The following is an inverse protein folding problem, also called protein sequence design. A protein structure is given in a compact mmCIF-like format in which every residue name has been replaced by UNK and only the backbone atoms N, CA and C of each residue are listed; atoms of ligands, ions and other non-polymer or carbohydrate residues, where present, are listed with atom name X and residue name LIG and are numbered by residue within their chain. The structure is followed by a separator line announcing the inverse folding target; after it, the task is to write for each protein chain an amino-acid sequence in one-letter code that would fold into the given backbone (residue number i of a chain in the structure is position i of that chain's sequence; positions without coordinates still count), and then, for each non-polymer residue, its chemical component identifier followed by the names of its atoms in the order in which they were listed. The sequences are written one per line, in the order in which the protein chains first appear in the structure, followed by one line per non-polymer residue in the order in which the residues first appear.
data_IF_553816990890
#
_entry.id   IF_553816990890
#
_cell.length_a   1.000
_cell.length_b   1.000
_cell.length_c   1.000
_cell.angle_alpha   90.00
_cell.angle_beta   90.00
_cell.angle_gamma   90.00
#
_symmetry.space_group_name_H-M   'P 1'
#
loop_
_entity.id
_entity.type
_entity.pdbx_description
1 polymer ?
#
# COMPACT_ATOMS: atom_id res chain seq x y z
N UNK A 1 7.02 -9.36 3.44
CA UNK A 1 6.94 -7.96 3.36
C UNK A 1 7.14 -7.44 4.87
N UNK A 2 7.82 -5.99 4.80
CA UNK A 2 7.84 -5.58 5.75
C UNK A 2 7.35 -3.78 5.84
N UNK A 3 6.74 -4.12 7.30
CA UNK A 3 6.24 -2.35 7.05
C UNK A 3 7.22 -1.41 7.95
N UNK A 4 6.91 -0.57 7.79
CA UNK A 4 7.72 0.72 8.14
C UNK A 4 7.37 1.98 8.12
N UNK A 5 7.32 2.31 9.91
CA UNK A 5 6.86 3.86 10.37
C UNK A 5 7.73 4.44 9.64
N UNK A 6 7.85 5.43 8.92
CA UNK A 6 8.67 6.84 8.41
C UNK A 6 8.76 7.95 9.31
N UNK A 7 7.36 8.10 9.37
CA UNK A 7 6.72 9.53 9.82
C UNK A 7 5.44 9.33 10.54
N UNK A 8 5.18 10.06 11.56
CA UNK A 8 3.38 10.27 12.05
C UNK A 8 2.47 9.54 11.39
N UNK A 9 2.20 9.64 10.10
CA UNK A 9 1.70 9.72 9.19
C UNK A 9 1.86 9.27 7.60
N UNK A 10 3.23 8.21 7.93
CA UNK A 10 3.74 8.00 6.58
C UNK A 10 4.25 6.35 6.84
N UNK A 11 3.72 5.86 6.06
CA UNK A 11 3.93 4.39 5.95
C UNK A 11 4.78 3.72 4.56
N UNK A 12 5.88 2.81 4.36
CA UNK A 12 6.44 1.90 3.91
C UNK A 12 6.29 0.93 3.88
N UNK A 13 5.69 -0.02 2.83
CA UNK A 13 5.56 -1.62 2.66
C UNK A 13 6.76 -2.22 1.85
N UNK A 14 7.62 -2.94 1.66
CA UNK A 14 8.72 -3.53 1.37
C UNK A 14 8.65 -4.83 1.17
N UNK A 15 8.98 -5.53 0.18
CA UNK A 15 9.37 -7.01 0.31
C UNK A 15 8.88 -7.52 -1.30
N UNK A 16 9.18 -8.69 -1.75
CA UNK A 16 9.08 -9.73 -2.85
C UNK A 16 7.60 -9.32 -3.28
N UNK A 17 6.73 -9.60 -2.24
CA UNK A 17 5.04 -9.85 -2.55
C UNK A 17 4.92 -8.50 -3.04
N UNK A 18 5.55 -7.08 -2.45
CA UNK A 18 5.01 -5.81 -2.55
C UNK A 18 5.35 -5.42 -4.08
N UNK A 19 6.59 -6.11 -4.48
CA UNK A 19 7.21 -5.41 -5.76
C UNK A 19 6.57 -6.76 -6.76
N UNK A 20 5.80 -8.06 -6.71
CA UNK A 20 5.57 -8.47 -7.39
C UNK A 20 3.83 -7.83 -7.75
N UNK A 21 3.24 -7.62 -6.44
CA UNK A 21 2.02 -6.45 -6.97
C UNK A 21 2.18 -5.37 -7.28
N UNK A 22 3.09 -4.67 -7.39
CA UNK A 22 3.45 -3.54 -7.61
C UNK A 22 3.94 -3.47 -8.89
N UNK A 23 4.29 -4.54 -9.40
CA UNK A 23 4.97 -4.66 -10.96
C UNK A 23 4.57 -3.85 -12.20
N UNK A 24 3.13 -4.54 -12.36
CA UNK A 24 2.11 -4.30 -13.49
C UNK A 24 1.27 -2.94 -13.28
N UNK A 25 1.55 -2.72 -11.93
CA UNK A 25 0.33 -1.34 -11.89
C UNK A 25 0.67 -0.20 -12.94
N UNK A 26 -0.45 0.04 -13.44
CA UNK A 26 -0.22 1.46 -14.36
C UNK A 26 -1.11 3.08 -13.46
N UNK A 27 -0.08 3.63 -13.13
CA UNK A 27 -0.89 4.75 -12.19
C UNK A 27 -1.69 5.40 -12.52
N UNK A 28 -1.80 5.80 -14.05
CA UNK A 28 -2.99 6.59 -14.79
C UNK A 28 -3.99 5.95 -15.26
N UNK A 29 -4.28 4.47 -14.91
CA UNK A 29 -5.15 3.64 -15.33
C UNK A 29 -6.07 3.15 -14.05
N UNK A 30 -7.41 3.74 -13.62
CA UNK A 30 -7.99 3.71 -12.54
C UNK A 30 -8.30 2.08 -12.46
N UNK A 31 -8.46 1.23 -13.46
CA UNK A 31 -8.89 -0.24 -13.12
C UNK A 31 -7.68 -0.98 -12.82
N UNK A 32 -6.55 -0.49 -12.85
CA UNK A 32 -4.80 -1.17 -12.92
C UNK A 32 -5.16 -0.58 -11.21
N UNK A 33 -5.16 0.89 -11.03
CA UNK A 33 -4.91 0.84 -9.70
C UNK A 33 -6.07 0.58 -8.63
N UNK A 34 -7.42 0.05 -9.12
CA UNK A 34 -8.56 -0.67 -8.36
C UNK A 34 -7.77 -1.94 -8.27
N UNK A 35 -7.15 -2.68 -8.70
CA UNK A 35 -7.06 -4.17 -8.96
C UNK A 35 -5.80 -4.07 -8.25
N UNK A 36 -5.00 -3.54 -8.09
CA UNK A 36 -3.81 -2.86 -7.02
C UNK A 36 -4.32 -3.15 -5.74
N UNK A 37 -5.21 -1.85 -5.49
CA UNK A 37 -5.80 -1.73 -3.76
C UNK A 37 -6.62 -3.26 -3.78
N UNK A 38 -7.48 -3.96 -4.61
CA UNK A 38 -8.11 -4.54 -4.24
C UNK A 38 -7.21 -6.09 -3.80
N UNK A 39 -6.01 -6.20 -4.15
CA UNK A 39 -4.64 -7.18 -4.24
C UNK A 39 -4.13 -6.93 -2.60
N UNK A 40 -4.23 -5.69 -2.20
CA UNK A 40 -3.16 -5.27 -1.05
C UNK A 40 -4.20 -5.96 -0.03
N UNK A 41 -5.54 -5.24 -0.25
CA UNK A 41 -6.26 -5.65 0.68
C UNK A 41 -6.50 -7.05 1.01
N UNK A 42 -6.98 -8.19 -0.29
CA UNK A 42 -6.73 -9.47 0.13
C UNK A 42 -5.55 -10.31 0.74
N UNK A 43 -4.27 -9.71 0.01
CA UNK A 43 -3.34 -9.82 1.25
C UNK A 43 -2.79 -10.08 2.54
N UNK A 44 -3.91 -8.90 3.19
CA UNK A 44 -4.00 -8.68 4.37
C UNK A 44 -3.20 -7.55 4.74
N UNK A 45 -2.65 -7.10 3.52
CA UNK A 45 -1.28 -6.19 4.07
C UNK A 45 -2.26 -4.39 4.43
N UNK A 46 -3.43 -4.50 3.73
CA UNK A 46 -4.35 -3.05 4.75
C UNK A 46 -4.74 -3.72 6.33
N UNK A 47 -4.62 -5.04 6.63
CA UNK A 47 -4.81 -4.84 7.73
C UNK A 47 -3.88 -5.26 8.83
N UNK A 48 -2.60 -5.17 8.49
CA UNK A 48 -1.37 -5.33 8.99
C UNK A 48 -0.86 -3.60 8.89
N UNK A 49 -1.38 -3.01 7.65
CA UNK A 49 -0.97 -1.87 7.97
C UNK A 49 -1.75 -0.82 8.96
N UNK A 50 -3.06 -1.25 9.59
CA UNK A 50 -4.27 -0.89 10.48
C UNK A 50 -3.44 -0.87 11.66
N UNK A 51 -3.24 -2.39 12.03
CA UNK A 51 -2.38 -3.01 13.11
C UNK A 51 -0.50 -2.32 13.54
N UNK A 52 -0.25 -1.68 12.68
CA UNK A 52 0.94 -0.69 12.92
C UNK A 52 0.45 0.52 13.22
N UNK A 53 -0.86 1.10 13.14
CA UNK A 53 -1.42 2.66 13.50
C UNK A 53 -1.38 3.08 12.64
N UNK A 54 -1.45 2.72 11.29
CA UNK A 54 -2.26 3.39 10.26
C UNK A 54 -3.63 4.29 10.31
N UNK A 55 -3.87 5.23 9.93
CA UNK A 55 -5.10 6.06 10.32
C UNK A 55 -5.39 6.50 8.95
N UNK A 56 -7.14 6.77 8.91
CA UNK A 56 -7.34 7.06 7.58
C UNK A 56 -6.88 8.68 7.17
N UNK A 57 -6.40 8.93 6.10
CA UNK A 57 -5.61 10.28 5.51
C UNK A 57 -3.64 10.27 6.00
N UNK A 58 -3.57 8.84 6.25
CA UNK A 58 -2.13 8.40 6.54
C UNK A 58 -1.75 8.10 4.78
N UNK A 59 -0.40 8.31 4.54
CA UNK A 59 0.32 8.15 3.10
C UNK A 59 1.08 6.63 3.20
N UNK A 60 0.87 5.87 2.54
CA UNK A 60 1.24 4.93 2.59
C UNK A 60 2.12 4.66 0.85
N UNK A 61 3.69 4.20 1.14
CA UNK A 61 4.47 4.13 -0.28
C UNK A 61 4.93 2.45 -0.58
N UNK A 62 4.47 1.86 -1.54
CA UNK A 62 4.53 0.80 -1.67
C UNK A 62 5.52 0.49 -3.46
N UNK A 63 7.00 0.42 -3.37
CA UNK A 63 7.92 0.39 -4.08
C UNK A 63 7.58 1.96 -4.78
N UNK A 64 7.44 2.25 -6.22
CA UNK A 64 7.08 3.60 -6.69
C UNK A 64 6.00 4.22 -6.39
N UNK A 65 4.95 3.82 -6.10
CA UNK A 65 3.51 3.78 -5.77
C UNK A 65 3.46 4.48 -4.36
N UNK A 66 3.09 5.42 -4.38
CA UNK A 66 2.61 6.26 -3.04
C UNK A 66 0.74 6.63 -3.20
N UNK A 67 0.37 6.20 -2.02
CA UNK A 67 -1.02 6.33 -1.96
C UNK A 67 -1.52 7.02 -0.46
N UNK A 68 -2.61 8.13 -0.77
CA UNK A 68 -3.37 8.22 0.77
C UNK A 68 -4.17 7.18 1.27
N UNK A 69 -4.66 6.48 2.32
CA UNK A 69 -5.26 5.99 2.68
C UNK A 69 -6.80 6.34 2.61
N UNK A 70 -7.86 5.93 2.31
CA UNK A 70 -9.47 6.34 2.71
C UNK A 70 -9.95 5.09 2.67
N UNK A 71 -10.65 5.31 3.64
CA UNK A 71 -11.79 4.37 3.56
C UNK A 71 -12.87 3.99 2.87
#
# INVERSE_FOLDING_TARGET
YEITKLDEHYFEVSGDLIDEIAFNVILNDYQSFSYFQKRIKDEGIIDALIDAGMQEGDTVKMCQIEFEYLI
#
